data_IF_621047080910
#
_entry.id   IF_621047080910
#
_cell.length_a   1.000
_cell.length_b   1.000
_cell.length_c   1.000
_cell.angle_alpha   90.00
_cell.angle_beta   90.00
_cell.angle_gamma   90.00
#
_symmetry.space_group_name_H-M   'P 1'
#
loop_
_entity.id
_entity.type
_entity.pdbx_description
1 polymer ?
#
# COMPACT_ATOMS: atom_id res chain seq x y z
N UNK A 1 -9.76 -10.90 16.33
CA UNK A 1 -10.27 -10.58 15.59
C UNK A 1 -9.28 -10.24 14.07
N UNK A 2 -9.54 -10.36 13.17
CA UNK A 2 -8.07 -10.25 12.02
C UNK A 2 -8.67 -9.31 10.71
N UNK A 3 -7.91 -8.49 10.50
CA UNK A 3 -8.26 -8.36 9.00
C UNK A 3 -7.53 -8.94 8.04
N UNK A 4 -8.30 -9.25 6.92
CA UNK A 4 -7.35 -10.09 5.90
C UNK A 4 -6.74 -9.12 4.48
N UNK A 5 -6.20 -9.84 4.09
CA UNK A 5 -5.47 -8.68 3.09
C UNK A 5 -6.56 -9.48 1.72
N UNK A 6 -6.43 -8.54 0.58
CA UNK A 6 -7.17 -8.58 -0.70
C UNK A 6 -6.73 -9.55 -1.46
N UNK A 7 -7.62 -10.59 -1.87
CA UNK A 7 -7.23 -12.86 -2.37
C UNK A 7 -6.84 -11.71 -3.97
N UNK A 8 -5.35 -11.51 -4.36
CA UNK A 8 -5.15 -11.14 -5.78
C UNK A 8 -5.24 -12.22 -6.58
N UNK A 9 -5.41 -13.28 -6.47
CA UNK A 9 -6.00 -14.37 -7.10
C UNK A 9 -7.52 -14.59 -7.68
N UNK A 10 -8.58 -13.95 -6.71
CA UNK A 10 -9.59 -13.47 -7.54
C UNK A 10 -9.87 -12.06 -7.76
N UNK A 11 -8.70 -11.07 -7.78
CA UNK A 11 -9.22 -10.12 -8.97
C UNK A 11 -8.85 -10.47 -9.96
N UNK A 12 -9.88 -9.70 -10.74
CA UNK A 12 -9.58 -9.71 -12.03
C UNK A 12 -8.45 -9.95 -12.78
N UNK A 13 -8.75 -10.17 -14.50
CA UNK A 13 -7.36 -10.66 -14.43
C UNK A 13 -7.20 -9.10 -16.13
N UNK A 14 -8.69 -8.70 -16.23
CA UNK A 14 -8.51 -7.45 -17.02
C UNK A 14 -7.93 -6.43 -16.65
N UNK A 15 -7.82 -5.37 -17.25
CA UNK A 15 -7.55 -3.92 -16.67
C UNK A 15 -8.38 -3.45 -15.54
N UNK A 16 -7.33 -3.05 -14.39
CA UNK A 16 -8.22 -2.53 -13.29
C UNK A 16 -7.93 -0.68 -12.89
N UNK A 17 -8.63 -0.22 -12.90
CA UNK A 17 -8.63 1.28 -12.36
C UNK A 17 -7.58 1.42 -10.79
N UNK A 18 -6.37 2.03 -10.36
CA UNK A 18 -6.06 1.70 -9.04
C UNK A 18 -5.27 3.36 -9.07
N UNK A 19 -4.81 3.58 -7.76
CA UNK A 19 -3.77 4.39 -7.49
C UNK A 19 -2.84 3.81 -6.65
N UNK A 20 -1.59 4.05 -7.00
CA UNK A 20 -0.43 4.17 -6.48
C UNK A 20 -0.03 4.99 -4.77
N UNK A 21 -0.06 4.44 -4.30
CA UNK A 21 0.05 4.96 -2.01
C UNK A 21 1.68 5.06 -1.60
N UNK A 22 2.09 4.05 -2.10
CA UNK A 22 3.51 3.67 -1.61
C UNK A 22 4.60 3.34 -2.76
N UNK A 23 5.62 3.91 -2.98
CA UNK A 23 6.78 3.86 -4.12
C UNK A 23 8.32 3.29 -3.25
N UNK A 24 8.14 2.56 -3.11
CA UNK A 24 9.92 1.84 -2.85
C UNK A 24 10.77 1.78 -3.68
N UNK A 25 10.75 0.73 -4.26
CA UNK A 25 11.42 0.55 -5.80
C UNK A 25 10.41 0.02 -6.74
N UNK A 26 11.00 0.15 -8.20
CA UNK A 26 10.33 -0.80 -9.27
C UNK A 26 9.37 -1.91 -8.73
N UNK A 27 10.11 -2.94 -8.38
CA UNK A 27 9.41 -4.16 -7.92
C UNK A 27 8.85 -4.39 -6.42
N UNK A 28 8.24 -3.02 -5.80
CA UNK A 28 8.37 -3.26 -4.20
C UNK A 28 7.24 -1.61 -4.59
N UNK A 29 6.27 -1.85 -4.33
CA UNK A 29 5.33 -0.66 -4.19
C UNK A 29 3.69 -0.86 -3.65
N UNK A 30 3.22 -0.42 -3.40
CA UNK A 30 1.47 -0.27 -3.05
C UNK A 30 0.70 0.26 -3.61
N UNK A 31 -0.52 -0.34 -3.75
CA UNK A 31 -1.76 0.13 -5.09
C UNK A 31 -3.18 0.12 -4.28
N UNK A 32 -4.06 0.81 -4.36
CA UNK A 32 -5.45 0.68 -3.86
C UNK A 32 -6.17 0.59 -5.05
N UNK A 33 -7.12 -0.10 -5.57
CA UNK A 33 -8.03 -0.53 -5.96
C UNK A 33 -9.37 0.74 -6.27
N UNK A 34 -9.72 0.88 -7.80
CA UNK A 34 -10.72 2.56 -7.13
C UNK A 34 -12.17 1.72 -7.25
N UNK A 35 -12.25 1.01 -7.30
CA UNK A 35 -13.72 0.06 -7.07
C UNK A 35 -14.00 0.18 -6.00
N UNK A 36 -13.18 -0.30 -4.83
CA UNK A 36 -13.39 -0.66 -3.42
C UNK A 36 -13.18 0.61 -2.65
N UNK A 37 -13.27 2.06 -3.22
CA UNK A 37 -12.73 3.56 -2.76
C UNK A 37 -13.71 3.72 -2.14
N UNK A 38 -14.94 4.04 -2.08
CA UNK A 38 -16.05 4.10 -1.67
C UNK A 38 -16.35 3.57 -0.12
N UNK A 39 -16.46 2.32 -0.25
CA UNK A 39 -16.84 1.18 1.00
C UNK A 39 -15.59 1.59 2.01
N UNK A 40 -14.43 2.38 1.57
CA UNK A 40 -13.16 2.46 2.58
C UNK A 40 -13.16 3.77 2.65
N UNK A 41 -13.49 4.72 1.94
CA UNK A 41 -14.06 6.14 2.06
C UNK A 41 -14.60 6.37 3.52
N UNK A 42 -16.17 5.28 3.54
CA UNK A 42 -16.66 5.28 4.43
C UNK A 42 -16.31 4.86 5.39
N UNK A 43 -16.22 3.91 5.73
CA UNK A 43 -15.64 2.92 6.66
C UNK A 43 -14.52 4.37 7.51
N UNK A 44 -13.36 5.03 7.05
CA UNK A 44 -12.36 6.09 7.73
C UNK A 44 -13.34 7.04 7.64
N UNK A 45 -14.13 7.87 7.31
CA UNK A 45 -15.25 8.78 7.74
C UNK A 45 -16.13 8.45 8.77
N UNK A 46 -16.50 7.00 8.80
CA UNK A 46 -17.38 6.38 9.81
C UNK A 46 -16.47 6.45 11.37
N UNK A 47 -14.93 5.97 10.63
CA UNK A 47 -14.06 5.71 11.81
C UNK A 47 -13.44 7.21 12.64
N UNK A 48 -13.28 8.01 11.90
CA UNK A 48 -12.77 9.70 12.35
C UNK A 48 -14.12 10.12 12.91
N UNK A 49 -15.72 9.57 12.49
CA UNK A 49 -16.59 10.46 13.36
C UNK A 49 -16.89 10.01 14.60
N UNK A 50 -16.53 8.58 14.45
CA UNK A 50 -16.68 7.61 15.92
C UNK A 50 -15.26 7.96 16.94
N UNK A 51 -14.20 8.17 16.46
CA UNK A 51 -12.88 8.55 17.60
C UNK A 51 -13.20 10.24 17.29
N UNK A 52 -13.43 10.85 16.83
CA UNK A 52 -13.95 12.66 17.20
C UNK A 52 -14.80 12.10 18.98
N UNK A 53 -16.19 11.74 17.90
CA UNK A 53 -17.24 11.85 19.20
C UNK A 53 -16.42 11.36 20.48
N UNK A 54 -16.10 9.92 20.57
CA UNK A 54 -15.79 9.16 21.90
C UNK A 54 -14.51 8.40 21.66
N UNK A 55 -13.57 9.05 20.86
CA UNK A 55 -12.00 8.18 21.13
C UNK A 55 -11.70 7.91 22.66
N UNK A 56 -11.66 8.74 23.60
CA UNK A 56 -11.11 9.17 24.96
C UNK A 56 -11.29 7.92 25.59
N UNK A 57 -12.69 7.32 25.01
CA UNK A 57 -13.14 6.17 26.08
C UNK A 57 -12.38 4.88 25.46
N UNK A 58 -11.57 4.66 24.12
CA UNK A 58 -11.44 3.89 23.10
C UNK A 58 -9.90 4.15 23.45
N UNK A 59 -8.84 4.68 24.56
CA UNK A 59 -8.03 5.03 24.47
C UNK A 59 -6.78 3.18 24.87
N UNK A 60 -5.85 3.05 24.27
CA UNK A 60 -5.45 1.52 24.80
C UNK A 60 -4.31 1.97 25.92
N UNK A 61 -4.54 0.98 26.94
CA UNK A 61 -3.72 0.44 28.03
C UNK A 61 -2.07 0.34 27.77
N UNK A 62 -1.23 0.77 28.03
CA UNK A 62 0.12 1.04 27.12
C UNK A 62 0.44 -0.60 27.56
N UNK A 63 0.69 -1.08 28.95
CA UNK A 63 1.44 -2.30 28.87
C UNK A 63 0.44 -3.59 28.57
N UNK A 64 -0.43 -3.78 27.91
CA UNK A 64 -1.51 -4.25 27.35
C UNK A 64 -1.18 -4.22 25.76
N UNK A 65 -0.77 -3.65 25.19
CA UNK A 65 -0.82 -3.71 23.74
C UNK A 65 0.49 -4.87 23.35
N UNK A 66 -0.11 -5.80 22.65
CA UNK A 66 0.66 -6.80 21.62
C UNK A 66 0.77 -6.83 20.18
N UNK A 67 1.83 -7.64 19.98
CA UNK A 67 2.26 -7.64 18.40
C UNK A 67 0.85 -8.91 17.74
N UNK A 68 0.98 -7.98 16.65
CA UNK A 68 -0.59 -8.85 16.09
C UNK A 68 -1.93 -7.76 15.91
N UNK A 69 -1.88 -7.30 17.24
CA UNK A 69 -3.36 -5.97 17.41
C UNK A 69 -3.45 -5.23 16.53
N UNK A 70 -5.09 -5.41 16.39
CA UNK A 70 -5.27 -4.39 15.48
C UNK A 70 -5.76 -2.56 16.06
N UNK A 71 -5.48 -1.60 15.99
CA UNK A 71 -5.64 -0.30 16.56
C UNK A 71 -5.79 0.78 15.50
N UNK A 72 -6.64 1.94 16.32
CA UNK A 72 -6.96 3.03 15.38
C UNK A 72 -6.07 3.84 15.53
N UNK A 73 -5.08 4.94 14.50
CA UNK A 73 -4.38 5.86 15.09
C UNK A 73 -4.92 6.81 14.69
N UNK A 74 -4.25 7.97 15.27
CA UNK A 74 -4.35 9.52 14.78
C UNK A 74 -3.64 10.20 13.77
N UNK A 75 -4.33 10.44 12.28
CA UNK A 75 -2.77 11.24 11.47
C UNK A 75 -3.58 12.43 10.84
N UNK A 76 -3.03 13.39 11.17
CA UNK A 76 -3.70 14.77 10.54
C UNK A 76 -5.43 14.91 11.43
N UNK A 77 -6.07 15.21 10.07
CA UNK A 77 -7.55 15.69 10.34
C UNK A 77 -8.62 14.07 10.79
N UNK A 78 -7.40 13.41 10.28
CA UNK A 78 -8.17 11.92 10.28
C UNK A 78 -7.40 11.02 11.18
N UNK A 79 -8.59 9.24 10.94
CA UNK A 79 -7.86 8.23 11.69
C UNK A 79 -8.22 7.43 10.56
N UNK A 80 -6.89 6.02 11.19
CA UNK A 80 -5.97 5.28 9.87
C UNK A 80 -6.34 3.96 10.67
N UNK A 81 -6.63 2.60 10.42
CA UNK A 81 -6.64 1.62 11.11
C UNK A 81 -5.08 0.99 10.79
N UNK A 82 -4.45 -0.16 11.54
CA UNK A 82 -3.14 -0.10 11.53
C UNK A 82 -2.62 -1.57 12.14
N UNK A 83 -1.87 -2.52 12.27
CA UNK A 83 -1.93 -3.59 13.00
C UNK A 83 -0.39 -3.78 13.98
N UNK A 84 -0.56 -3.86 14.83
CA UNK A 84 0.89 -3.93 15.85
C UNK A 84 1.88 -4.63 15.48
N UNK A 85 3.05 -3.96 14.69
CA UNK A 85 4.51 -5.07 14.69
C UNK A 85 5.38 -5.18 15.45
N UNK A 86 5.65 -4.29 15.97
CA UNK A 86 6.34 -4.38 17.32
C UNK A 86 6.06 -3.54 18.57
N UNK A 87 6.35 -3.99 20.03
CA UNK A 87 6.37 -3.26 20.92
C UNK A 87 7.61 -2.76 21.40
N UNK A 88 7.90 -1.47 21.47
CA UNK A 88 9.24 -1.12 21.67
C UNK A 88 9.79 -0.67 23.37
N UNK A 89 11.17 -1.11 23.69
CA UNK A 89 10.72 -1.05 25.29
C UNK A 89 10.84 0.36 25.83
N UNK A 90 10.95 1.55 24.49
CA UNK A 90 10.79 2.97 25.12
C UNK A 90 9.70 3.50 25.24
N UNK A 91 8.87 2.80 24.97
CA UNK A 91 7.51 2.97 25.20
C UNK A 91 6.91 3.76 23.65
N UNK A 92 7.64 3.14 22.99
CA UNK A 92 7.02 3.30 21.57
C UNK A 92 6.61 2.30 20.75
N UNK A 93 5.63 2.02 19.94
CA UNK A 93 4.87 0.92 18.89
C UNK A 93 4.94 0.85 17.73
N UNK A 94 5.42 -0.22 16.97
CA UNK A 94 5.75 0.01 15.87
C UNK A 94 4.58 -0.91 15.13
N UNK A 95 4.18 0.00 13.82
CA UNK A 95 2.61 -0.04 13.48
C UNK A 95 2.40 -0.20 12.06
N UNK A 96 2.15 -0.96 11.06
CA UNK A 96 2.27 -1.44 9.87
C UNK A 96 0.31 -1.14 9.28
N UNK A 97 0.45 0.30 8.83
CA UNK A 97 -0.81 0.39 7.78
C UNK A 97 -1.06 0.29 6.68
N UNK A 98 -1.34 -0.71 6.78
CA UNK A 98 -1.50 -1.99 5.66
C UNK A 98 -2.58 -1.36 4.48
N UNK A 99 -3.51 -0.52 4.72
CA UNK A 99 -4.12 0.11 3.93
C UNK A 99 -3.37 1.19 3.11
N UNK A 100 -2.02 2.00 3.55
CA UNK A 100 -1.11 2.11 2.65
C UNK A 100 0.36 1.91 2.57
N UNK A 101 0.42 0.41 3.01
CA UNK A 101 1.85 -0.16 2.89
C UNK A 101 2.58 0.39 3.42
N UNK A 102 2.50 1.69 4.81
CA UNK A 102 3.17 2.35 5.38
C UNK A 102 3.39 1.96 6.86
N UNK A 103 4.63 1.63 7.50
CA UNK A 103 5.25 1.75 8.49
C UNK A 103 5.30 3.09 9.73
N UNK A 104 4.82 3.04 10.69
CA UNK A 104 4.84 4.03 11.55
C UNK A 104 4.64 4.19 12.75
N UNK A 105 6.05 4.79 13.73
CA UNK A 105 6.03 4.66 15.20
C UNK A 105 5.05 5.42 15.68
N UNK A 106 4.63 5.29 17.43
CA UNK A 106 3.52 5.99 17.55
C UNK A 106 4.05 5.65 19.40
N UNK A 107 3.64 6.61 20.20
CA UNK A 107 4.37 6.44 21.36
C UNK A 107 2.67 5.42 22.06
N UNK A 108 3.21 4.45 22.76
CA UNK A 108 1.86 3.75 23.36
C UNK A 108 0.55 4.21 23.94
N UNK A 109 0.81 5.84 24.47
CA UNK A 109 -0.95 6.46 24.80
C UNK A 109 -1.26 7.07 23.59
N UNK A 110 -0.41 7.33 22.75
CA UNK A 110 -1.49 7.67 21.39
C UNK A 110 -2.09 6.98 20.26
N UNK A 111 -2.01 5.45 20.81
CA UNK A 111 -2.86 4.43 20.12
C UNK A 111 -4.32 4.07 20.90
N UNK A 112 -4.99 3.77 19.75
CA UNK A 112 -6.66 3.13 20.36
C UNK A 112 -7.09 2.19 19.99
N UNK A 113 -8.00 1.16 20.54
CA UNK A 113 -9.21 0.19 20.54
C UNK A 113 -9.81 0.52 19.38
N UNK A 114 -9.28 -0.45 18.08
CA UNK A 114 -10.19 -0.52 16.55
C UNK A 114 -11.38 -1.41 17.10
N UNK A 115 -12.68 -0.77 17.24
CA UNK A 115 -13.73 -1.57 17.16
C UNK A 115 -14.17 -2.72 16.22
N UNK A 116 -14.52 -3.73 16.85
CA UNK A 116 -14.75 -4.57 15.17
C UNK A 116 -15.48 -4.18 14.00
N UNK A 117 -16.28 -3.40 14.13
CA UNK A 117 -16.80 -2.90 13.19
C UNK A 117 -16.45 -2.18 11.64
N UNK A 118 -14.97 -1.49 12.74
CA UNK A 118 -13.71 -1.48 11.44
C UNK A 118 -12.62 -2.54 11.03
N UNK A 119 -12.71 -3.50 10.90
CA UNK A 119 -12.61 -4.69 10.47
C UNK A 119 -13.11 -5.35 9.48
N UNK A 120 -14.57 -5.08 9.40
CA UNK A 120 -15.09 -5.75 8.24
C UNK A 120 -14.64 -5.75 6.49
N UNK A 121 -14.07 -4.52 6.58
CA UNK A 121 -13.61 -4.58 5.22
C UNK A 121 -11.97 -5.05 5.03
N UNK A 122 -11.56 -5.66 3.85
CA UNK A 122 -9.90 -6.11 3.67
C UNK A 122 -9.17 -5.20 3.79
N UNK A 123 -7.98 -5.25 3.94
CA UNK A 123 -6.99 -3.97 4.06
C UNK A 123 -6.96 -3.85 2.27
N UNK A 124 -6.57 -2.63 2.26
CA UNK A 124 -6.90 -1.74 0.93
C UNK A 124 -5.87 -1.98 0.26
N UNK A 125 -4.44 -1.76 1.04
CA UNK A 125 -3.12 -1.71 0.35
C UNK A 125 -2.87 -3.19 -0.08
N UNK A 126 -2.73 -3.37 -1.51
CA UNK A 126 -2.21 -4.64 -2.34
C UNK A 126 -0.10 -4.33 -2.96
N UNK A 127 0.61 -4.63 -1.83
CA UNK A 127 1.85 -4.56 -2.49
C UNK A 127 1.73 -5.35 -4.34
N UNK A 128 2.81 -4.18 -4.83
CA UNK A 128 3.00 -4.73 -6.05
C UNK A 128 4.23 -4.61 -6.30
N UNK A 129 4.51 -5.22 -7.37
CA UNK A 129 6.08 -5.42 -8.23
C UNK A 129 5.78 -5.50 -10.27
N UNK A 130 6.36 -4.23 -10.40
CA UNK A 130 6.32 -4.32 -11.92
C UNK A 130 6.77 -4.82 -12.34
N UNK A 131 6.26 -5.97 -13.76
CA UNK A 131 6.65 -7.66 -13.76
C UNK A 131 7.57 -7.15 -15.19
N UNK A 132 8.44 -8.13 -15.45
CA UNK A 132 9.68 -7.88 -15.97
C UNK A 132 10.53 -6.57 -16.43
N UNK A 133 11.01 -6.51 -15.36
CA UNK A 133 11.74 -5.36 -14.86
C UNK A 133 12.69 -6.21 -14.04
N UNK A 134 14.10 -5.78 -13.98
CA UNK A 134 15.26 -6.52 -13.13
C UNK A 134 16.12 -4.50 -13.04
N UNK A 135 17.09 -4.72 -11.79
CA UNK A 135 17.71 -3.75 -11.65
C UNK A 135 19.14 -4.30 -13.05
N UNK A 136 19.54 -3.17 -13.69
CA UNK A 136 21.20 -3.45 -14.73
C UNK A 136 22.03 -4.40 -13.64
N UNK A 137 22.15 -4.44 -12.78
CA UNK A 137 23.95 -4.88 -11.51
C UNK A 137 22.86 -5.58 -10.20
N UNK A 138 23.39 -6.38 -9.95
CA UNK A 138 23.37 -7.34 -8.71
C UNK A 138 21.42 -7.43 -8.38
N UNK A 139 21.13 -7.73 -7.19
CA UNK A 139 19.64 -7.63 -6.82
C UNK A 139 19.19 -6.58 -6.28
N UNK A 140 19.47 -5.33 -6.26
CA UNK A 140 19.33 -4.14 -5.54
C UNK A 140 19.18 -2.74 -6.81
N UNK A 141 17.72 -2.10 -6.69
CA UNK A 141 17.62 -1.24 -7.13
C UNK A 141 18.37 0.17 -7.23
N UNK A 142 18.95 0.60 -8.04
CA UNK A 142 19.82 2.26 -7.46
C UNK A 142 18.86 2.76 -6.92
N UNK A 143 19.56 3.74 -6.19
CA UNK A 143 18.77 5.23 -5.66
C UNK A 143 18.57 6.12 -6.44
N UNK A 144 18.95 6.09 -7.98
CA UNK A 144 18.19 7.00 -8.95
C UNK A 144 17.54 6.20 -9.75
N UNK A 145 17.15 4.76 -9.68
CA UNK A 145 15.86 4.19 -10.44
C UNK A 145 14.86 4.71 -8.86
N UNK A 146 15.21 4.48 -7.74
CA UNK A 146 14.01 4.22 -6.99
C UNK A 146 13.70 5.27 -6.84
N UNK A 147 14.32 6.61 -6.66
CA UNK A 147 14.33 8.15 -6.66
C UNK A 147 12.86 8.40 -8.21
N UNK A 148 13.78 8.51 -9.32
CA UNK A 148 12.97 8.45 -10.57
C UNK A 148 11.60 7.72 -10.38
N UNK A 149 11.19 6.66 -9.72
CA UNK A 149 10.16 5.40 -9.93
C UNK A 149 9.28 6.33 -9.30
N UNK A 150 9.53 7.06 -7.74
CA UNK A 150 9.30 7.92 -7.01
C UNK A 150 8.50 8.85 -7.42
N UNK A 151 9.14 9.16 -8.15
CA UNK A 151 9.09 10.82 -9.04
C UNK A 151 7.82 10.71 -9.79
N UNK A 152 8.04 9.42 -10.97
CA UNK A 152 7.00 9.24 -11.96
C UNK A 152 5.83 8.53 -11.44
N UNK A 153 5.79 7.76 -10.61
CA UNK A 153 4.53 6.84 -10.38
C UNK A 153 3.74 7.55 -8.90
N UNK A 154 4.51 7.83 -7.44
CA UNK A 154 3.97 7.69 -5.97
C UNK A 154 2.63 8.64 -6.48
N UNK A 155 1.30 8.50 -5.77
CA UNK A 155 0.04 9.06 -5.42
C UNK A 155 -0.71 9.35 -7.11
N UNK A 156 0.24 8.72 -8.19
CA UNK A 156 -0.43 8.94 -9.50
C UNK A 156 -1.74 8.00 -9.85
N UNK A 157 -2.41 7.86 -10.66
CA UNK A 157 -3.85 6.85 -10.91
C UNK A 157 -3.22 6.12 -12.37
N UNK A 158 -4.15 5.24 -12.89
CA UNK A 158 -3.48 4.52 -13.30
C UNK A 158 -4.35 3.48 -13.59
N UNK A 159 -3.96 2.58 -14.91
CA UNK A 159 -4.79 1.29 -14.85
C UNK A 159 -3.79 0.10 -14.71
N UNK A 160 -4.15 -0.96 -14.33
CA UNK A 160 -3.10 -2.38 -14.37
C UNK A 160 -3.95 -3.35 -14.65
N UNK A 161 -3.01 -3.73 -15.20
CA UNK A 161 -3.02 -5.69 -15.49
C UNK A 161 -2.62 -6.75 -14.55
N UNK A 162 -2.99 -7.61 -13.60
CA UNK A 162 -2.55 -8.59 -13.00
C UNK A 162 -1.63 -9.91 -13.86
N UNK A 163 -0.38 -9.49 -13.73
CA UNK A 163 0.25 -11.07 -14.79
C UNK A 163 0.56 -12.36 -13.79
N UNK A 164 0.99 -11.78 -12.50
CA UNK A 164 0.95 -13.11 -11.48
C UNK A 164 0.61 -12.22 -10.03
N UNK A 165 0.67 -13.86 -9.20
CA UNK A 165 0.14 -13.29 -8.20
C UNK A 165 1.34 -14.11 -6.67
N UNK A 166 1.46 -13.36 -5.75
CA UNK A 166 2.51 -13.91 -4.45
C UNK A 166 1.88 -14.21 -3.19
N UNK A 167 1.79 -15.48 -2.92
CA UNK A 167 1.06 -15.93 -1.82
C UNK A 167 -0.65 -15.29 -1.71
N UNK A 168 -0.61 -15.44 -2.55
CA UNK A 168 -2.11 -14.91 -3.04
C UNK A 168 -2.46 -13.26 -2.10
N UNK A 169 -0.97 -12.71 -1.84
CA UNK A 169 -1.89 -11.38 -1.03
C UNK A 169 -0.82 -10.14 -2.16
N UNK A 170 -0.22 -10.89 -2.62
CA UNK A 170 1.09 -9.32 -3.95
C UNK A 170 0.92 -9.92 -5.40
N UNK A 171 1.20 -8.54 -6.03
CA UNK A 171 0.74 -8.85 -7.33
C UNK A 171 2.38 -8.44 -8.39
N UNK A 172 2.32 -9.24 -9.61
CA UNK A 172 3.13 -8.77 -10.50
C UNK A 172 2.28 -8.12 -11.57
N UNK A 173 2.33 -6.71 -12.01
CA UNK A 173 1.81 -6.06 -12.96
C UNK A 173 2.35 -5.43 -13.95
N UNK A 174 0.93 -5.87 -14.44
CA UNK A 174 1.65 -4.10 -15.90
C UNK A 174 1.39 -2.77 -15.20
N UNK A 175 1.51 -2.18 -15.41
CA UNK A 175 0.69 -0.70 -14.63
C UNK A 175 1.47 0.61 -16.00
N UNK A 176 -0.09 1.42 -16.05
CA UNK A 176 -0.06 2.55 -16.79
C UNK A 176 -0.72 3.45 -16.12
N UNK A 177 0.49 4.75 -15.92
CA UNK A 177 -0.42 5.78 -15.70
C UNK A 177 -1.19 7.04 -16.41
N UNK A 178 -1.61 7.75 -16.07
CA UNK A 178 -2.65 8.69 -17.17
C UNK A 178 -1.32 9.69 -16.76
N UNK A 179 -1.36 10.12 -18.01
CA UNK A 179 -0.43 11.25 -18.54
C UNK A 179 -1.41 12.91 -18.99
N UNK A 180 -1.38 13.70 -18.57
CA UNK A 180 -2.29 14.95 -19.30
C UNK A 180 -3.01 15.74 -17.86
N UNK A 181 -2.74 17.11 -18.08
CA UNK A 181 -3.79 17.60 -16.88
C UNK A 181 -5.48 17.67 -17.29
N UNK A 182 -5.29 17.72 -18.88
CA UNK A 182 -6.62 17.97 -19.61
C UNK A 182 -7.40 16.88 -20.03
N UNK A 183 -8.76 16.72 -20.14
CA UNK A 183 -9.88 15.44 -20.48
C UNK A 183 -9.73 15.04 -21.73
N UNK A 184 -9.00 15.65 -22.72
CA UNK A 184 -8.77 15.70 -24.28
C UNK A 184 -7.73 15.17 -24.86
N UNK A 185 -6.19 14.57 -24.06
CA UNK A 185 -5.23 13.95 -24.73
C UNK A 185 -4.82 13.21 -23.52
N UNK A 186 -5.80 12.09 -23.17
CA UNK A 186 -5.12 11.17 -22.51
C UNK A 186 -4.32 10.05 -22.92
N UNK A 187 -3.26 9.81 -22.78
CA UNK A 187 -2.32 8.86 -22.93
C UNK A 187 -2.01 8.27 -21.52
N UNK A 188 -1.72 6.77 -21.74
CA UNK A 188 -1.47 5.74 -20.89
C UNK A 188 0.16 5.61 -20.87
N UNK A 189 1.10 5.60 -20.03
CA UNK A 189 2.44 5.46 -20.03
C UNK A 189 2.68 4.63 -19.74
N UNK A 190 3.25 3.65 -20.22
CA UNK A 190 3.93 2.12 -19.62
C UNK A 190 4.93 2.54 -18.69
N UNK A 191 4.80 2.44 -17.58
CA UNK A 191 6.16 2.53 -16.62
C UNK A 191 7.25 1.36 -17.10
N UNK A 192 6.45 0.18 -17.20
CA UNK A 192 7.78 -0.66 -17.88
C UNK A 192 8.67 -0.02 -18.51
N UNK A 193 8.10 0.24 -19.77
CA UNK A 193 8.67 0.40 -21.00
C UNK A 193 9.39 2.31 -20.87
N UNK A 194 8.96 2.77 -20.04
CA UNK A 194 9.72 4.44 -19.66
C UNK A 194 10.82 4.24 -19.08
N UNK A 195 10.27 2.95 -17.67
CA UNK A 195 12.20 2.77 -16.94
C UNK A 195 12.92 2.17 -17.72
N UNK A 196 12.56 1.61 -18.86
CA UNK A 196 13.84 0.47 -19.26
C UNK A 196 14.28 1.82 -20.89
N UNK A 197 13.33 2.45 -21.25
CA UNK A 197 13.90 3.41 -22.06
C UNK A 197 14.68 4.81 -21.65
N UNK A 198 14.71 5.06 -20.40
CA UNK A 198 15.44 5.65 -19.53
C UNK A 198 16.38 5.03 -18.88
N UNK A 199 17.05 3.79 -19.49
CA UNK A 199 18.00 3.43 -18.85
C UNK A 199 17.90 3.36 -17.25
N UNK A 200 16.96 2.72 -16.95
CA UNK A 200 16.90 2.86 -15.26
C UNK A 200 16.34 1.27 -14.59
N UNK A 201 15.72 0.89 -15.64
CA UNK A 201 15.36 -0.91 -16.02
C UNK A 201 15.66 -1.39 -16.93
N UNK A 202 16.17 -2.94 -16.91
CA UNK A 202 16.43 -3.82 -18.00
C UNK A 202 15.05 -4.63 -18.39
N UNK A 203 14.96 -5.30 -19.19
CA UNK A 203 14.16 -6.30 -19.36
C UNK A 203 14.67 -7.71 -18.74
N UNK A 204 13.43 -8.30 -18.10
CA UNK A 204 13.83 -9.88 -17.79
C UNK A 204 12.50 -10.47 -18.30
N UNK A 205 12.79 -11.61 -18.50
CA UNK A 205 12.48 -13.03 -19.36
C UNK A 205 11.93 -13.73 -17.95
N UNK A 206 11.75 -13.42 -16.95
CA UNK A 206 11.39 -13.60 -15.10
C UNK A 206 10.08 -12.89 -14.99
N UNK A 207 9.08 -13.29 -14.51
CA UNK A 207 8.13 -12.76 -14.19
C UNK A 207 8.46 -11.75 -12.77
N UNK A 208 9.44 -12.82 -11.96
CA UNK A 208 10.03 -12.74 -10.80
C UNK A 208 11.40 -12.22 -10.99
N UNK A 209 11.45 -10.98 -10.15
CA UNK A 209 12.91 -10.87 -9.35
C UNK A 209 13.13 -11.36 -8.24
N UNK A 210 14.51 -12.02 -7.77
CA UNK A 210 14.51 -12.25 -6.69
C UNK A 210 14.26 -12.13 -5.34
N UNK A 211 13.94 -10.94 -5.10
CA UNK A 211 13.58 -9.85 -4.21
C UNK A 211 12.93 -9.72 -4.29
N UNK A 212 11.49 -10.00 -3.25
CA UNK A 212 10.04 -9.75 -3.13
C UNK A 212 9.91 -9.04 -1.92
N UNK A 213 8.63 -7.92 -1.92
CA UNK A 213 8.99 -7.76 -0.48
C UNK A 213 8.46 -8.97 0.83
N UNK A 214 9.40 -8.95 1.87
CA UNK A 214 8.16 -9.90 2.59
C UNK A 214 7.30 -9.21 3.35
N UNK A 215 6.53 -10.10 2.92
CA UNK A 215 4.90 -9.23 3.45
C UNK A 215 4.93 -10.52 4.78
#
# INVERSE_FOLDING_TARGET
>A
MEIVCINTKLLARSSMAVKVVKMDSPTMFWVQLKTESEDFQDLLEELTRRMTRRGHMLLHRPDHIVVGELMAIRKNRGWQRGIVTDVNGDGTVAISLRDWGRNVERRSFEVYILEDRFCQLEWQGIPCGLAHTAPFSGSSWTRRARDLTRFLMSQQEGRTSILGTIKNEAALIKLEIRSGGDAHEYHQIDMKETLITLGYAQHSDKLRADTYPSI
#
